data_IF_378816892406
#
_entry.id   IF_378816892406
#
_cell.length_a   1.000
_cell.length_b   1.000
_cell.length_c   1.000
_cell.angle_alpha   90.00
_cell.angle_beta   90.00
_cell.angle_gamma   90.00
#
_symmetry.space_group_name_H-M   'P 1'
#
loop_
_entity.id
_entity.type
_entity.pdbx_description
1 polymer ?
#
# COMPACT_ATOMS: atom_id res chain seq x y z
N UNK A 1 -23.88 2.70 -28.12
CA UNK A 1 -24.09 3.06 -26.51
C UNK A 1 -23.98 1.74 -25.67
N UNK A 2 -24.00 0.27 -25.86
CA UNK A 2 -23.41 -0.84 -25.60
C UNK A 2 -21.74 -0.81 -24.98
N UNK A 3 -20.95 -0.49 -26.09
CA UNK A 3 -19.54 -0.43 -26.21
C UNK A 3 -18.90 0.70 -25.09
N UNK A 4 -19.55 1.71 -25.21
CA UNK A 4 -19.52 2.72 -24.11
C UNK A 4 -19.76 2.23 -22.81
N UNK A 5 -21.05 1.90 -22.38
CA UNK A 5 -20.84 1.29 -20.97
C UNK A 5 -19.86 0.28 -20.40
N UNK A 6 -20.09 -0.72 -21.63
CA UNK A 6 -19.06 -1.50 -20.82
C UNK A 6 -17.25 -1.10 -20.98
N UNK A 7 -16.82 -0.22 -21.33
CA UNK A 7 -15.76 0.87 -21.34
C UNK A 7 -16.12 1.78 -20.05
N UNK A 8 -17.24 1.49 -19.31
CA UNK A 8 -17.03 2.42 -17.99
C UNK A 8 -17.09 1.64 -17.32
N UNK A 9 -17.71 0.42 -16.95
CA UNK A 9 -18.00 -0.11 -16.06
C UNK A 9 -17.29 -1.87 -15.90
N UNK A 10 -16.51 -2.35 -16.91
CA UNK A 10 -15.27 -3.45 -16.31
C UNK A 10 -14.29 -2.36 -15.95
N UNK A 11 -13.79 -1.58 -15.95
CA UNK A 11 -12.71 -1.16 -15.57
C UNK A 11 -12.82 -0.96 -13.50
N UNK A 12 -13.80 -0.97 -13.40
CA UNK A 12 -14.73 -0.60 -12.04
C UNK A 12 -14.85 -1.97 -11.37
N UNK A 13 -15.44 -2.90 -12.12
CA UNK A 13 -15.74 -4.35 -11.73
C UNK A 13 -14.02 -5.06 -11.44
N UNK A 14 -13.02 -4.64 -12.44
CA UNK A 14 -11.56 -5.46 -12.33
C UNK A 14 -11.19 -4.70 -10.63
N UNK A 15 -11.41 -3.26 -10.50
CA UNK A 15 -10.87 -2.55 -9.19
C UNK A 15 -11.81 -3.05 -7.96
N UNK A 16 -13.00 -3.28 -8.12
CA UNK A 16 -13.89 -3.87 -7.12
C UNK A 16 -13.25 -5.17 -6.91
N UNK A 17 -12.94 -6.29 -7.66
CA UNK A 17 -12.30 -7.56 -7.57
C UNK A 17 -11.13 -7.51 -7.12
N UNK A 18 -10.47 -6.49 -7.65
CA UNK A 18 -8.83 -6.40 -7.09
C UNK A 18 -8.91 -6.37 -5.22
N UNK A 19 -9.92 -4.76 -5.05
CA UNK A 19 -10.06 -5.05 -3.23
C UNK A 19 -10.41 -6.28 -2.70
N UNK A 20 -11.68 -6.51 -3.21
CA UNK A 20 -11.57 -8.23 -2.61
C UNK A 20 -10.41 -9.09 -2.81
N UNK A 21 -9.85 -9.00 -3.79
CA UNK A 21 -8.46 -10.01 -3.32
C UNK A 21 -7.97 -9.80 -2.48
N UNK A 22 -7.38 -8.36 -2.34
CA UNK A 22 -6.40 -7.87 -0.98
C UNK A 22 -6.62 -8.47 0.06
N UNK A 23 -8.46 -8.19 0.28
CA UNK A 23 -8.84 -8.75 2.08
C UNK A 23 -8.78 -9.86 1.66
N UNK A 24 -9.61 -10.95 0.83
CA UNK A 24 -9.04 -11.93 1.04
C UNK A 24 -8.02 -12.82 1.23
N UNK A 25 -7.01 -12.21 0.80
CA UNK A 25 -5.45 -12.38 0.99
C UNK A 25 -5.29 -12.61 2.12
N UNK A 26 -5.56 -10.86 3.11
CA UNK A 26 -5.70 -10.54 4.17
C UNK A 26 -6.07 -11.54 5.31
N UNK A 27 -7.52 -11.91 5.17
CA UNK A 27 -8.13 -12.38 5.88
C UNK A 27 -7.43 -14.13 5.78
N UNK A 28 -7.23 -14.52 4.77
CA UNK A 28 -6.48 -15.96 4.58
C UNK A 28 -4.90 -15.80 5.45
N UNK A 29 -4.34 -14.73 5.25
CA UNK A 29 -3.36 -14.81 6.25
C UNK A 29 -3.61 -15.38 7.63
N UNK A 30 -4.52 -14.75 8.23
CA UNK A 30 -4.88 -14.85 9.76
C UNK A 30 -5.19 -16.27 9.38
N UNK A 31 -6.44 -16.69 8.52
CA UNK A 31 -6.73 -18.24 8.75
C UNK A 31 -5.64 -19.13 8.69
N UNK A 32 -4.75 -19.16 7.98
CA UNK A 32 -3.60 -20.27 7.60
C UNK A 32 -2.59 -20.08 8.97
N UNK A 33 -2.29 -18.78 9.24
CA UNK A 33 -1.74 -18.69 11.47
C UNK A 33 -2.73 -19.25 11.91
N UNK A 34 -3.58 -18.95 12.06
CA UNK A 34 -4.48 -19.61 13.14
C UNK A 34 -4.81 -20.93 13.00
N UNK A 35 -4.86 -21.51 12.16
CA UNK A 35 -4.67 -23.07 11.81
C UNK A 35 -3.80 -23.63 11.99
N UNK A 36 -2.29 -23.17 11.73
CA UNK A 36 -0.96 -23.28 12.09
C UNK A 36 -0.42 -23.10 13.64
N UNK A 37 -1.08 -22.55 14.19
CA UNK A 37 -0.80 -22.18 16.05
C UNK A 37 -2.26 -23.09 16.35
N UNK A 38 -2.85 -24.48 15.48
CA UNK A 38 -4.10 -24.84 16.62
C UNK A 38 -5.11 -23.76 16.79
N UNK A 39 -5.41 -23.10 16.80
CA UNK A 39 -6.31 -22.06 17.03
C UNK A 39 -7.87 -22.22 16.24
N UNK A 40 -8.97 -22.49 16.88
CA UNK A 40 -10.13 -22.82 15.94
C UNK A 40 -10.99 -21.91 15.33
N UNK A 41 -10.94 -21.67 14.16
CA UNK A 41 -11.45 -20.77 13.38
C UNK A 41 -12.72 -20.69 13.39
N UNK A 42 -13.74 -20.22 13.84
CA UNK A 42 -15.43 -20.45 13.59
C UNK A 42 -16.23 -20.00 11.99
N UNK A 43 -15.46 -19.49 11.40
CA UNK A 43 -15.94 -18.82 10.25
C UNK A 43 -14.48 -17.91 9.42
N UNK A 44 -14.78 -18.51 8.30
CA UNK A 44 -13.97 -17.44 7.07
C UNK A 44 -15.10 -16.39 6.05
N UNK A 45 -15.14 -16.01 6.33
CA UNK A 45 -16.36 -15.36 5.28
C UNK A 45 -15.75 -14.12 4.25
N UNK A 46 -16.07 -14.50 2.83
CA UNK A 46 -16.07 -13.31 1.70
C UNK A 46 -16.95 -12.29 1.92
N UNK A 47 -16.85 -11.19 2.04
CA UNK A 47 -17.75 -10.35 2.26
C UNK A 47 -18.19 -10.11 3.06
N UNK A 48 -19.43 -9.18 3.30
CA UNK A 48 -20.10 -8.57 4.65
C UNK A 48 -21.60 -8.71 4.45
N UNK A 49 -22.18 -8.47 5.65
CA UNK A 49 -23.67 -8.57 5.69
C UNK A 49 -24.48 -9.76 5.47
N UNK A 50 -25.43 -9.85 5.01
CA UNK A 50 -25.96 -11.35 4.44
C UNK A 50 -25.77 -12.49 4.29
N UNK A 51 -25.65 -13.38 4.23
CA UNK A 51 -25.43 -14.50 3.65
C UNK A 51 -26.10 -14.67 2.04
N UNK A 52 -25.03 -15.19 1.27
CA UNK A 52 -25.39 -15.49 0.03
C UNK A 52 -25.36 -17.09 0.14
N UNK A 53 -24.16 -17.97 0.70
CA UNK A 53 -23.96 -19.05 0.37
C UNK A 53 -22.87 -19.50 1.96
N UNK A 54 -23.68 -20.72 2.34
CA UNK A 54 -22.53 -21.02 3.30
C UNK A 54 -22.35 -22.91 2.86
N UNK A 55 -21.19 -22.67 3.61
CA UNK A 55 -20.61 -24.27 3.63
C UNK A 55 -20.06 -24.61 4.81
N UNK A 56 -20.05 -25.86 5.75
CA UNK A 56 -19.39 -26.42 6.85
C UNK A 56 -18.44 -27.05 6.07
N UNK A 57 -17.23 -27.20 6.44
CA UNK A 57 -16.06 -27.98 5.92
C UNK A 57 -15.02 -28.32 7.45
N UNK A 58 -15.43 -29.56 8.42
CA UNK A 58 -14.60 -29.66 9.95
C UNK A 58 -15.40 -28.69 10.84
N UNK A 59 -14.15 -27.95 11.36
CA UNK A 59 -14.98 -26.75 12.60
C UNK A 59 -15.39 -26.12 12.11
N UNK A 60 -15.19 -25.44 10.59
CA UNK A 60 -14.75 -23.96 10.17
C UNK A 60 -15.83 -24.13 9.41
N UNK A 61 -16.88 -23.24 9.41
CA UNK A 61 -18.04 -22.49 8.48
C UNK A 61 -17.31 -21.76 7.27
N UNK A 62 -17.39 -21.47 5.85
CA UNK A 62 -17.09 -20.97 5.04
C UNK A 62 -18.55 -20.46 4.71
N UNK A 63 -18.14 -18.70 4.43
CA UNK A 63 -19.55 -18.44 4.09
C UNK A 63 -19.37 -17.12 2.66
N UNK A 64 -19.87 -16.60 2.10
CA UNK A 64 -20.31 -15.52 0.47
C UNK A 64 -21.24 -15.10 1.23
N UNK A 65 -21.00 -13.46 1.26
CA UNK A 65 -21.93 -12.52 1.19
C UNK A 65 -22.39 -11.57 0.49
N UNK A 66 -23.40 -10.49 0.62
CA UNK A 66 -23.66 -9.96 -0.61
C UNK A 66 -22.87 -8.45 -0.75
N UNK A 67 -22.56 -8.04 0.21
CA UNK A 67 -21.60 -7.01 0.13
C UNK A 67 -20.13 -7.26 0.02
N UNK A 68 -19.57 -7.34 -1.26
CA UNK A 68 -18.20 -8.00 -2.08
C UNK A 68 -17.28 -6.70 -1.25
N UNK A 69 -17.18 -6.17 -0.29
CA UNK A 69 -16.67 -5.13 0.33
C UNK A 69 -16.18 -5.37 1.68
N UNK A 70 -15.08 -6.21 1.69
CA UNK A 70 -14.68 -7.08 3.20
C UNK A 70 -14.61 -8.26 3.25
N UNK A 71 -13.93 -8.99 4.36
CA UNK A 71 -14.51 -10.05 4.79
C UNK A 71 -14.02 -10.25 6.42
N UNK A 72 -14.02 -11.75 6.82
CA UNK A 72 -13.45 -11.72 7.93
C UNK A 72 -13.35 -13.14 8.44
N UNK A 73 -12.22 -13.12 9.12
CA UNK A 73 -12.00 -14.68 9.68
C UNK A 73 -11.79 -14.47 11.53
N UNK A 74 -13.16 -15.41 11.84
CA UNK A 74 -13.71 -15.23 13.26
C UNK A 74 -12.86 -16.49 14.11
N UNK A 75 -12.36 -15.92 15.07
CA UNK A 75 -11.36 -17.05 15.92
C UNK A 75 -11.91 -17.14 16.94
N UNK A 76 -12.22 -18.57 17.79
CA UNK A 76 -12.62 -18.79 18.52
C UNK A 76 -11.53 -17.77 19.93
N UNK A 77 -12.23 -17.00 20.98
CA UNK A 77 -11.81 -16.53 22.19
C UNK A 77 -10.94 -15.20 21.37
N UNK A 78 -11.56 -14.87 20.41
CA UNK A 78 -10.75 -13.65 19.74
C UNK A 78 -11.42 -12.23 20.60
N UNK A 79 -12.51 -12.51 20.17
CA UNK A 79 -13.30 -10.92 20.94
C UNK A 79 -13.71 -10.89 22.61
N UNK A 80 -13.86 -12.40 23.44
CA UNK A 80 -14.56 -12.86 24.05
C UNK A 80 -13.32 -13.62 24.76
N UNK A 81 -13.75 -13.82 26.22
CA UNK A 81 -12.75 -14.92 27.03
C UNK A 81 -13.54 -16.24 26.48
N UNK A 82 -13.22 -17.28 26.27
CA UNK A 82 -13.30 -18.72 26.06
C UNK A 82 -12.88 -19.90 26.97
N UNK A 83 -13.71 -20.64 27.07
CA UNK A 83 -12.86 -21.68 27.83
C UNK A 83 -12.13 -22.93 27.31
N UNK A 84 -12.68 -23.05 25.47
CA UNK A 84 -12.22 -23.78 24.74
C UNK A 84 -10.37 -23.51 24.68
N UNK A 85 -9.51 -24.57 24.88
CA UNK A 85 -7.94 -24.62 25.20
C UNK A 85 -7.50 -24.19 23.64
N UNK A 86 -7.85 -24.04 22.78
CA UNK A 86 -7.76 -23.62 21.30
C UNK A 86 -8.34 -22.32 21.19
N UNK A 87 -8.85 -21.73 21.96
CA UNK A 87 -9.04 -20.32 21.91
C UNK A 87 -7.79 -19.31 21.38
N UNK A 88 -8.40 -18.17 20.99
CA UNK A 88 -7.35 -17.24 20.64
C UNK A 88 -6.39 -16.31 21.75
N UNK A 89 -7.45 -16.30 23.07
CA UNK A 89 -7.10 -15.62 23.86
C UNK A 89 -6.22 -16.44 25.01
N UNK A 90 -6.57 -18.01 24.69
CA UNK A 90 -5.17 -19.03 25.71
C UNK A 90 -4.26 -19.21 24.99
N UNK A 91 -3.75 -19.06 23.92
CA UNK A 91 -2.70 -18.94 22.95
C UNK A 91 -1.54 -17.84 23.90
N UNK A 92 -0.19 -18.16 23.91
CA UNK A 92 1.13 -17.82 24.29
C UNK A 92 0.95 -16.39 22.98
N UNK A 93 1.56 -15.63 23.96
CA UNK A 93 1.69 -13.83 23.39
C UNK A 93 2.02 -14.00 21.51
N UNK A 94 3.24 -14.92 22.04
CA UNK A 94 4.47 -15.00 20.67
C UNK A 94 3.22 -15.98 19.39
N UNK A 95 2.22 -16.65 19.88
CA UNK A 95 1.28 -17.38 18.95
C UNK A 95 0.42 -16.41 18.51
N UNK A 96 0.04 -15.72 19.29
CA UNK A 96 -1.04 -14.47 18.95
C UNK A 96 -0.86 -13.00 18.04
N UNK A 97 0.96 -12.86 18.21
CA UNK A 97 1.28 -12.13 17.60
C UNK A 97 1.19 -12.59 16.31
N UNK A 98 1.45 -13.87 16.30
CA UNK A 98 1.99 -14.18 14.55
C UNK A 98 0.90 -14.60 13.39
N UNK A 99 -0.49 -14.61 14.30
CA UNK A 99 -1.89 -14.47 13.76
C UNK A 99 -2.05 -13.29 13.26
N UNK A 100 -1.62 -12.19 14.31
CA UNK A 100 -2.27 -10.94 13.91
C UNK A 100 -1.16 -10.40 12.87
N UNK A 101 0.02 -10.94 12.76
CA UNK A 101 0.79 -10.44 11.76
C UNK A 101 0.51 -10.63 10.44
N UNK A 102 0.20 -11.77 10.43
CA UNK A 102 0.05 -13.25 9.30
C UNK A 102 -0.72 -12.45 7.73
N UNK A 103 -2.00 -11.70 8.47
CA UNK A 103 -2.97 -10.84 7.58
C UNK A 103 -2.04 -9.71 6.38
N UNK A 104 -1.23 -8.83 7.67
CA UNK A 104 -0.37 -7.87 6.71
C UNK A 104 0.73 -8.40 6.16
N UNK A 105 1.80 -9.32 6.94
CA UNK A 105 1.92 -10.08 5.60
C UNK A 105 1.94 -11.01 4.60
N UNK A 106 0.79 -11.54 4.61
CA UNK A 106 0.08 -12.13 3.44
C UNK A 106 -0.22 -10.53 2.30
N UNK A 107 -0.26 -10.02 2.81
CA UNK A 107 -0.45 -8.40 1.92
C UNK A 107 0.64 -8.23 1.27
N UNK A 108 2.04 -7.80 1.84
CA UNK A 108 3.23 -7.82 1.66
C UNK A 108 3.62 -8.36 0.39
N UNK A 109 3.38 -9.85 1.15
CA UNK A 109 3.88 -10.78 -0.22
C UNK A 109 3.24 -10.92 -1.15
N UNK A 110 2.10 -10.60 -1.23
CA UNK A 110 1.40 -10.25 -2.70
C UNK A 110 1.86 -8.90 -3.35
N UNK A 111 2.02 -7.73 -2.37
CA UNK A 111 2.49 -6.81 -2.91
C UNK A 111 4.09 -7.20 -3.73
N UNK A 112 4.86 -7.92 -3.38
CA UNK A 112 6.54 -8.06 -3.43
C UNK A 112 6.08 -9.17 -4.55
N UNK A 113 5.33 -10.00 -4.66
CA UNK A 113 5.10 -10.79 -6.08
C UNK A 113 5.04 -10.00 -7.53
N UNK A 114 3.52 -9.40 -7.46
CA UNK A 114 3.38 -8.34 -7.95
C UNK A 114 4.31 -7.03 -8.74
N UNK A 115 5.61 -6.65 -7.63
CA UNK A 115 6.26 -6.27 -7.96
C UNK A 115 7.42 -6.94 -8.62
N UNK A 116 7.44 -8.49 -8.61
CA UNK A 116 8.11 -9.52 -9.47
C UNK A 116 7.84 -8.95 -10.65
N UNK A 117 6.21 -8.92 -10.99
CA UNK A 117 5.71 -9.84 -12.50
C UNK A 117 6.15 -8.57 -13.24
N UNK A 118 5.70 -6.96 -12.24
CA UNK A 118 6.10 -5.86 -12.98
C UNK A 118 7.69 -6.03 -13.90
N UNK A 119 8.55 -6.12 -12.81
CA UNK A 119 10.30 -6.07 -13.17
C UNK A 119 10.65 -7.18 -14.14
N UNK A 120 10.28 -8.57 -13.72
CA UNK A 120 10.07 -8.94 -15.11
C UNK A 120 9.60 -9.12 -16.49
N UNK A 121 8.35 -8.36 -16.74
CA UNK A 121 7.52 -7.89 -17.54
C UNK A 121 8.10 -6.70 -18.15
N UNK A 122 9.32 -5.80 -17.78
CA UNK A 122 10.05 -4.59 -18.55
C UNK A 122 11.61 -5.47 -19.54
N UNK A 123 11.43 -4.71 -21.06
CA UNK A 123 12.66 -5.26 -21.13
C UNK A 123 13.70 -4.86 -20.82
N UNK A 124 14.09 -3.70 -20.09
CA UNK A 124 15.34 -3.50 -18.88
C UNK A 124 14.68 -3.58 -17.77
N UNK A 125 15.95 -3.14 -16.96
CA UNK A 125 15.85 -2.59 -15.71
C UNK A 125 16.22 -0.99 -15.48
N UNK A 126 15.56 -0.12 -15.16
CA UNK A 126 15.66 1.45 -14.89
C UNK A 126 16.67 1.08 -13.89
N UNK A 127 17.70 2.43 -13.77
CA UNK A 127 18.58 2.72 -13.06
C UNK A 127 18.48 4.05 -12.54
N UNK A 128 19.25 4.87 -11.89
CA UNK A 128 19.44 6.35 -11.24
C UNK A 128 20.42 7.02 -12.15
N UNK A 129 21.17 6.74 -13.64
CA UNK A 129 21.93 6.88 -14.15
C UNK A 129 21.09 8.04 -15.48
N UNK A 130 21.37 9.22 -15.77
CA UNK A 130 20.75 10.33 -16.55
C UNK A 130 21.15 9.96 -17.99
N UNK A 131 20.54 9.11 -19.02
CA UNK A 131 20.81 8.69 -20.17
C UNK A 131 20.81 9.89 -21.02
N UNK A 132 19.54 11.18 -20.77
CA UNK A 132 20.00 11.82 -22.02
C UNK A 132 18.83 13.09 -21.34
N UNK A 133 18.62 14.22 -22.25
CA UNK A 133 17.86 15.41 -21.88
C UNK A 133 16.67 15.44 -22.55
N UNK A 134 15.99 16.05 -22.45
CA UNK A 134 14.82 16.94 -23.26
C UNK A 134 15.57 17.66 -24.39
N UNK A 135 14.77 18.17 -25.33
CA UNK A 135 16.08 19.27 -26.02
C UNK A 135 15.97 21.19 -25.18
N UNK A 136 14.76 21.09 -24.50
CA UNK A 136 14.72 22.27 -23.65
C UNK A 136 15.02 22.23 -21.81
N UNK A 137 15.52 21.45 -21.52
CA UNK A 137 15.98 20.52 -20.41
C UNK A 137 16.73 21.91 -19.52
N UNK A 138 15.97 22.39 -18.51
CA UNK A 138 16.69 22.80 -17.67
C UNK A 138 17.70 22.75 -16.71
N UNK A 139 17.42 21.43 -16.68
CA UNK A 139 18.52 20.61 -15.06
C UNK A 139 19.27 20.30 -16.20
N UNK A 140 19.37 20.57 -17.51
CA UNK A 140 20.90 20.37 -17.87
C UNK A 140 21.84 21.25 -18.09
N UNK A 141 21.52 22.40 -17.60
CA UNK A 141 22.61 23.41 -17.44
C UNK A 141 23.76 23.07 -15.92
N UNK A 142 23.36 22.12 -14.82
CA UNK A 142 23.57 21.31 -13.78
C UNK A 142 24.35 20.08 -14.03
N UNK A 143 23.14 19.52 -14.45
CA UNK A 143 23.48 17.84 -14.69
C UNK A 143 23.71 17.48 -15.74
N UNK A 144 24.67 16.16 -16.04
CA UNK A 144 24.57 15.99 -16.95
C UNK A 144 24.92 14.39 -17.31
N UNK A 145 24.41 14.15 -18.77
CA UNK A 145 24.49 12.53 -18.92
C UNK A 145 25.81 11.91 -18.26
N UNK A 146 25.01 10.40 -17.58
CA UNK A 146 25.96 9.94 -16.96
C UNK A 146 25.92 9.68 -15.45
N UNK A 147 25.57 11.60 -15.11
CA UNK A 147 25.17 11.26 -13.36
C UNK A 147 24.23 10.14 -12.66
N UNK A 148 24.72 9.80 -11.73
CA UNK A 148 24.09 8.85 -10.98
C UNK A 148 23.32 9.37 -9.43
N UNK A 149 22.09 9.44 -9.89
CA UNK A 149 21.40 10.70 -8.79
C UNK A 149 21.23 9.72 -7.31
N UNK A 150 21.71 9.92 -6.77
CA UNK A 150 21.57 9.75 -4.96
C UNK A 150 20.76 10.18 -4.62
N UNK A 151 20.43 11.17 -4.34
CA UNK A 151 19.33 11.80 -3.16
C UNK A 151 18.49 12.98 -4.07
N UNK A 152 17.40 13.26 -3.56
CA UNK A 152 16.67 14.11 -3.97
C UNK A 152 16.30 15.25 -2.65
N UNK A 153 16.66 16.31 -2.27
CA UNK A 153 15.95 16.96 -1.18
C UNK A 153 16.60 16.60 -0.13
N UNK A 154 17.43 15.42 0.02
CA UNK A 154 17.35 14.77 1.18
C UNK A 154 16.84 13.32 1.42
N UNK A 155 16.22 12.97 0.39
CA UNK A 155 15.19 11.48 0.13
C UNK A 155 16.44 10.79 -0.34
N UNK A 156 16.64 9.70 -0.37
CA UNK A 156 17.45 8.47 -1.14
C UNK A 156 17.09 7.96 -2.16
N UNK A 157 18.10 8.11 -3.22
CA UNK A 157 17.47 7.67 -4.39
C UNK A 157 17.94 5.69 -4.89
N UNK A 158 17.17 4.84 -4.98
CA UNK A 158 18.03 3.68 -5.08
C UNK A 158 17.41 3.02 -6.46
N UNK A 159 15.86 3.85 -6.93
CA UNK A 159 15.52 3.01 -8.02
C UNK A 159 15.03 3.99 -8.85
N UNK A 160 14.52 4.15 -10.73
CA UNK A 160 13.85 4.95 -11.33
C UNK A 160 12.55 5.57 -10.51
N UNK A 161 12.24 5.10 -9.75
CA UNK A 161 10.36 5.09 -8.99
C UNK A 161 10.63 6.21 -7.73
N UNK A 162 12.21 6.22 -7.42
CA UNK A 162 12.20 7.15 -6.61
C UNK A 162 13.15 8.33 -7.03
N UNK A 163 13.52 8.35 -7.92
CA UNK A 163 13.67 9.89 -8.82
C UNK A 163 12.40 10.35 -9.16
N UNK A 164 11.71 9.52 -9.61
CA UNK A 164 9.89 10.23 -9.87
C UNK A 164 9.52 10.61 -8.56
N UNK A 165 9.23 9.78 -7.63
CA UNK A 165 8.83 10.11 -6.45
C UNK A 165 9.75 11.41 -5.73
N UNK A 166 11.23 11.89 -6.10
CA UNK A 166 11.42 12.86 -5.29
C UNK A 166 10.87 14.27 -6.55
N UNK A 167 11.23 14.20 -7.29
CA UNK A 167 10.82 15.44 -8.43
C UNK A 167 9.28 15.28 -7.71
N UNK A 168 8.16 14.53 -8.32
CA UNK A 168 6.98 14.90 -7.55
C UNK A 168 6.31 15.79 -6.10
N UNK A 169 7.49 15.15 -5.73
CA UNK A 169 7.15 15.85 -3.86
C UNK A 169 7.61 16.86 -3.62
N UNK A 170 8.64 17.32 -4.38
CA UNK A 170 8.63 18.99 -4.34
C UNK A 170 7.82 19.83 -5.05
N UNK A 171 7.76 20.96 -3.80
CA UNK A 171 6.95 22.41 -4.13
C UNK A 171 7.44 23.00 -4.83
N UNK A 172 8.90 23.26 -4.95
CA UNK A 172 9.89 24.52 -5.65
C UNK A 172 9.75 24.16 -7.16
N UNK A 173 10.71 24.69 -8.02
CA UNK A 173 11.23 24.26 -9.08
C UNK A 173 12.28 24.30 -9.19
N UNK A 174 12.92 24.51 -8.16
CA UNK A 174 14.70 24.24 -7.74
C UNK A 174 14.62 22.74 -6.61
N UNK A 175 15.51 21.66 -7.11
CA UNK A 175 15.97 20.80 -6.27
C UNK A 175 17.33 20.69 -5.77
N UNK A 176 17.92 20.07 -4.41
CA UNK A 176 19.25 19.76 -4.26
C UNK A 176 19.09 18.37 -4.33
N UNK A 177 20.27 18.07 -4.70
CA UNK A 177 20.51 16.55 -5.47
C UNK A 177 22.03 16.11 -5.15
N UNK A 178 21.96 15.17 -4.63
CA UNK A 178 23.31 14.60 -4.44
C UNK A 178 23.81 13.43 -5.60
N UNK A 179 24.64 13.70 -6.07
CA UNK A 179 24.95 12.58 -7.75
C UNK A 179 26.21 12.42 -7.83
N UNK A 180 26.40 11.25 -8.38
CA UNK A 180 27.65 11.07 -8.47
C UNK A 180 28.63 10.67 -10.10
N UNK A 181 29.43 11.71 -10.57
CA UNK A 181 30.20 12.65 -11.16
C UNK A 181 31.53 11.98 -11.37
N UNK A 182 32.16 11.04 -12.65
CA UNK A 182 33.08 10.31 -12.66
C UNK A 182 33.63 9.89 -11.29
N UNK A 183 32.85 9.44 -10.49
CA UNK A 183 33.13 8.80 -9.33
C UNK A 183 32.71 9.27 -7.90
N UNK A 184 33.11 10.47 -8.49
CA UNK A 184 32.48 11.30 -7.28
C UNK A 184 31.54 12.26 -7.01
N UNK A 185 31.04 12.12 -5.36
CA UNK A 185 29.78 12.40 -4.78
C UNK A 185 29.85 14.29 -4.72
N UNK A 186 28.56 14.74 -5.62
CA UNK A 186 28.49 15.86 -5.58
C UNK A 186 27.35 16.35 -5.46
N UNK A 187 27.29 17.56 -4.38
CA UNK A 187 26.14 17.99 -3.94
C UNK A 187 26.00 19.75 -5.67
N UNK A 188 24.33 19.34 -6.02
CA UNK A 188 24.11 20.10 -7.29
C UNK A 188 22.80 20.54 -7.08
N UNK A 189 22.20 22.03 -7.18
CA UNK A 189 20.94 22.18 -7.08
C UNK A 189 20.54 22.53 -8.56
N UNK A 190 20.10 21.98 -8.75
CA UNK A 190 19.11 21.64 -10.36
C UNK A 190 17.77 22.58 -10.58
N UNK A 191 17.21 23.37 -11.51
CA UNK A 191 16.50 24.15 -11.82
C UNK A 191 15.35 23.04 -12.95
N UNK A 192 14.19 23.14 -12.63
CA UNK A 192 13.26 22.55 -13.58
C UNK A 192 12.31 23.15 -14.09
N UNK A 193 11.60 23.06 -15.11
CA UNK A 193 10.22 23.15 -15.33
C UNK A 193 8.92 23.09 -14.44
N UNK A 194 7.67 23.41 -14.59
CA UNK A 194 6.91 23.44 -13.50
C UNK A 194 5.50 23.07 -14.68
N UNK A 195 5.63 21.94 -14.02
CA UNK A 195 3.55 21.46 -15.22
C UNK A 195 2.91 21.60 -14.41
N UNK A 196 1.59 22.12 -14.96
CA UNK A 196 0.18 22.23 -13.97
C UNK A 196 -0.40 20.89 -14.50
N UNK A 197 -0.87 20.46 -13.38
CA UNK A 197 -2.13 18.89 -13.35
C UNK A 197 -3.04 18.62 -12.02
N UNK A 198 -4.25 18.92 -12.84
CA UNK A 198 -5.33 19.25 -11.75
C UNK A 198 -5.56 19.94 -10.84
N UNK A 199 -4.86 21.23 -11.05
CA UNK A 199 -4.73 22.44 -10.79
C UNK A 199 -3.43 23.00 -9.45
N UNK A 200 -2.72 20.96 -9.41
CA UNK A 200 -1.58 21.31 -8.60
C UNK A 200 -0.02 21.49 -10.04
N UNK A 201 0.60 22.16 -9.04
CA UNK A 201 2.33 22.22 -9.65
C UNK A 201 2.82 21.30 -9.31
N UNK A 202 3.38 20.61 -10.67
CA UNK A 202 4.43 19.64 -10.40
C UNK A 202 5.85 19.79 -11.15
N UNK A 203 7.03 19.14 -10.63
CA UNK A 203 8.24 19.35 -11.64
C UNK A 203 8.10 18.57 -12.80
N UNK A 204 8.24 19.16 -14.09
CA UNK A 204 8.36 18.44 -15.08
C UNK A 204 9.57 17.94 -15.28
N UNK A 205 9.68 16.31 -15.21
CA UNK A 205 10.90 15.76 -15.75
C UNK A 205 11.31 15.89 -16.90
N UNK A 206 12.37 16.43 -17.11
CA UNK A 206 13.04 16.69 -18.86
C UNK A 206 14.41 15.84 -19.08
N UNK A 207 14.42 14.30 -18.28
CA UNK A 207 15.54 13.61 -18.35
C UNK A 207 15.24 12.79 -18.32
N UNK A 208 15.91 11.39 -19.03
CA UNK A 208 15.30 9.89 -19.21
C UNK A 208 16.63 8.92 -18.18
N UNK A 209 15.77 8.00 -17.81
CA UNK A 209 16.98 7.38 -16.95
C UNK A 209 17.31 5.75 -18.25
N UNK A 210 18.93 5.45 -17.94
CA UNK A 210 19.11 4.53 -17.90
C UNK A 210 18.66 3.35 -18.05
N UNK A 211 18.12 2.45 -18.90
CA UNK A 211 17.93 1.41 -18.97
C UNK A 211 19.23 0.82 -18.91
N UNK A 212 19.29 -0.76 -18.05
CA UNK A 212 20.22 -1.62 -17.81
C UNK A 212 19.70 -3.21 -18.29
N UNK A 213 20.21 -3.88 -18.88
CA UNK A 213 19.87 -5.36 -19.58
C UNK A 213 19.49 -6.24 -17.72
N UNK A 214 18.49 -7.06 -18.51
CA UNK A 214 17.95 -7.86 -17.30
C UNK A 214 19.34 -9.26 -17.02
N UNK A 215 19.42 -9.05 -15.83
CA UNK A 215 20.26 -9.82 -15.46
C UNK A 215 19.74 -11.01 -14.18
N UNK A 216 19.59 -12.37 -14.01
CA UNK A 216 18.78 -12.95 -12.64
C UNK A 216 18.83 -12.16 -11.16
N UNK A 217 20.37 -12.09 -11.24
CA UNK A 217 20.76 -11.18 -9.61
C UNK A 217 20.19 -9.91 -10.06
N UNK A 218 20.19 -9.37 -11.00
CA UNK A 218 20.01 -7.97 -11.25
C UNK A 218 18.21 -7.79 -11.17
N UNK A 219 17.41 -8.58 -11.63
CA UNK A 219 15.83 -8.93 -11.45
C UNK A 219 15.79 -8.67 -10.11
N UNK A 220 15.85 -9.97 -9.09
CA UNK A 220 15.66 -10.05 -7.83
C UNK A 220 16.00 -8.96 -7.24
N UNK A 221 17.63 -8.20 -7.25
CA UNK A 221 17.92 -6.97 -6.62
C UNK A 221 16.45 -5.48 -6.74
N UNK A 222 16.34 -5.71 -8.20
CA UNK A 222 15.29 -4.35 -8.59
C UNK A 222 14.33 -4.44 -8.10
N UNK A 223 13.75 -5.60 -8.02
CA UNK A 223 12.40 -6.28 -7.47
C UNK A 223 12.44 -5.83 -5.77
N UNK A 224 13.56 -6.24 -5.19
CA UNK A 224 13.87 -5.88 -3.66
C UNK A 224 13.54 -4.05 -3.15
N UNK A 225 14.20 -3.71 -4.86
CA UNK A 225 14.95 -2.27 -4.00
C UNK A 225 13.57 -1.28 -4.50
N UNK A 226 12.49 -1.59 -5.70
CA UNK A 226 11.23 -1.21 -5.93
C UNK A 226 10.38 -1.31 -4.77
N UNK A 227 10.21 -2.50 -4.09
CA UNK A 227 9.06 -2.93 -3.47
C UNK A 227 9.81 -2.34 -2.22
N UNK A 228 11.04 -2.03 -1.54
CA UNK A 228 11.39 -0.79 -0.80
C UNK A 228 10.85 0.26 -0.73
N UNK A 229 10.80 0.87 -2.10
CA UNK A 229 10.51 2.46 -2.51
C UNK A 229 8.88 2.29 -1.91
N UNK A 230 8.07 1.26 -2.63
CA UNK A 230 6.98 1.59 -2.71
C UNK A 230 6.39 1.57 -1.15
N UNK A 231 6.92 0.73 -0.55
CA UNK A 231 6.89 0.77 1.28
C UNK A 231 7.33 2.00 1.72
N UNK A 232 8.90 2.40 1.35
CA UNK A 232 9.19 4.28 1.59
C UNK A 232 8.02 4.77 1.33
N UNK A 233 7.39 4.94 -0.21
CA UNK A 233 6.24 5.98 -0.56
C UNK A 233 5.29 5.81 0.47
N UNK A 234 4.66 4.94 1.05
CA UNK A 234 3.70 5.07 2.10
C UNK A 234 3.91 5.52 3.64
N UNK A 235 4.92 5.43 4.10
CA UNK A 235 5.68 6.12 5.18
C UNK A 235 5.84 7.56 4.99
N UNK A 236 6.50 8.14 3.73
CA UNK A 236 6.53 9.69 3.02
C UNK A 236 5.34 10.21 3.20
N UNK A 237 4.20 9.30 2.42
CA UNK A 237 3.36 9.97 2.59
C UNK A 237 1.79 10.19 3.62
N UNK A 238 2.52 8.98 5.05
CA UNK A 238 2.23 9.39 6.08
C UNK A 238 2.83 10.80 6.85
N UNK A 239 3.98 10.60 6.54
CA UNK A 239 4.71 11.67 6.97
C UNK A 239 4.60 13.28 6.53
N UNK A 240 3.90 13.51 4.83
CA UNK A 240 3.91 14.41 4.73
C UNK A 240 2.47 14.84 5.04
N UNK A 241 1.59 14.19 4.77
CA UNK A 241 0.33 14.38 5.69
C UNK A 241 -0.03 14.95 7.42
N UNK A 242 1.28 14.45 8.22
CA UNK A 242 1.17 14.58 9.55
C UNK A 242 2.26 16.01 9.45
N UNK A 243 2.80 16.48 8.77
CA UNK A 243 3.70 17.85 8.60
C UNK A 243 2.89 18.92 7.79
N UNK A 244 1.44 18.37 7.53
CA UNK A 244 0.89 19.39 6.54
C UNK A 244 1.03 19.93 5.10
N UNK A 245 2.02 19.19 4.25
CA UNK A 245 2.59 19.30 3.16
C UNK A 245 1.38 18.80 2.18
N UNK A 246 0.28 17.76 2.41
CA UNK A 246 -1.11 17.78 2.25
C UNK A 246 -2.27 17.64 2.98
N UNK A 247 -3.16 17.99 2.47
CA UNK A 247 -4.22 18.48 2.90
C UNK A 247 -5.62 16.93 2.93
N UNK A 248 -5.93 16.91 3.69
CA UNK A 248 -7.55 16.23 4.03
C UNK A 248 -8.16 16.03 2.39
N UNK A 249 -8.23 17.01 1.83
CA UNK A 249 -8.38 17.02 0.41
C UNK A 249 -7.89 16.28 -0.55
N UNK A 250 -6.65 15.94 -0.16
CA UNK A 250 -5.51 14.95 -1.03
C UNK A 250 -5.70 13.81 -0.79
N UNK A 251 -6.57 13.41 0.10
CA UNK A 251 -6.52 11.94 0.24
C UNK A 251 -7.43 11.42 -0.93
N UNK A 252 -7.77 10.19 -1.37
CA UNK A 252 -8.13 9.42 -1.67
C UNK A 252 -8.77 8.60 -1.07
N UNK A 253 -10.09 8.46 -1.11
CA UNK A 253 -11.23 7.33 -0.06
C UNK A 253 -11.28 6.13 -1.57
N UNK A 254 -12.34 5.80 -1.09
CA UNK A 254 -13.16 4.34 -1.68
C UNK A 254 -13.02 4.64 -3.57
N UNK A 255 -13.98 5.92 -3.16
CA UNK A 255 -14.00 6.65 -4.77
C UNK A 255 -13.50 6.65 -5.51
N UNK A 256 -12.27 7.60 -5.15
CA UNK A 256 -11.21 7.80 -5.59
C UNK A 256 -10.26 6.90 -5.91
N UNK A 257 -10.18 5.62 -5.21
CA UNK A 257 -9.15 4.25 -4.84
C UNK A 257 -9.62 3.82 -6.28
N UNK A 258 -11.13 3.41 -6.01
CA UNK A 258 -11.56 3.17 -7.49
C UNK A 258 -11.45 3.61 -8.54
N UNK A 259 -11.69 5.10 -8.49
CA UNK A 259 -11.19 6.01 -9.60
C UNK A 259 -9.52 5.84 -10.81
N UNK A 260 -8.54 5.52 -9.39
CA UNK A 260 -7.23 5.88 -9.94
C UNK A 260 -6.85 4.00 -10.42
N UNK A 261 -7.72 2.90 -9.66
CA UNK A 261 -7.43 1.93 -10.35
C UNK A 261 -8.04 1.66 -11.91
N UNK A 262 -9.34 2.45 -12.11
CA UNK A 262 -9.89 2.09 -13.32
C UNK A 262 -9.61 2.96 -14.52
N UNK A 263 -8.32 4.28 -14.13
CA UNK A 263 -8.09 4.81 -15.29
C UNK A 263 -6.85 3.79 -15.36
N UNK A 264 -5.81 3.27 -14.36
CA UNK A 264 -5.00 2.26 -14.67
C UNK A 264 -4.89 1.48 -15.57
N UNK A 265 -6.14 0.72 -15.24
CA UNK A 265 -6.28 -0.11 -16.34
C UNK A 265 -6.92 0.24 -17.52
N UNK A 266 -7.81 1.30 -18.08
CA UNK A 266 -7.26 1.49 -19.05
C UNK A 266 -5.99 2.42 -19.78
N UNK A 267 -5.52 2.67 -19.11
CA UNK A 267 -4.16 3.22 -19.61
C UNK A 267 -3.58 2.00 -20.14
N UNK A 268 -2.60 0.85 -19.34
CA UNK A 268 -1.96 -0.09 -19.83
C UNK A 268 -1.89 -1.39 -18.37
N UNK A 269 -1.92 -2.43 -18.84
CA UNK A 269 -1.49 -3.44 -17.98
C UNK A 269 -0.53 -3.32 -16.80
N UNK A 270 0.46 -2.48 -17.52
CA UNK A 270 2.11 -2.25 -16.41
C UNK A 270 1.23 -1.12 -14.92
N UNK A 271 0.89 -0.07 -15.87
CA UNK A 271 0.23 1.33 -15.14
C UNK A 271 -0.94 0.18 -13.70
N UNK A 272 -1.48 -0.38 -14.24
CA UNK A 272 -2.48 -1.20 -13.29
C UNK A 272 -1.80 -1.94 -12.04
N UNK A 273 -1.18 -3.25 -12.75
CA UNK A 273 0.00 -3.50 -11.69
C UNK A 273 0.74 -2.96 -10.72
N UNK A 274 1.09 -1.80 -10.89
CA UNK A 274 1.65 -0.49 -10.03
C UNK A 274 1.20 0.20 -9.22
N UNK A 275 -0.09 0.18 -9.71
CA UNK A 275 -1.07 0.87 -9.05
C UNK A 275 -1.80 -0.23 -7.75
N UNK A 276 -1.81 -1.46 -8.54
CA UNK A 276 -2.64 -3.01 -7.76
C UNK A 276 -1.39 -3.48 -6.31
N UNK A 277 0.05 -3.11 -6.78
CA UNK A 277 1.03 -3.41 -5.99
C UNK A 277 1.07 -2.41 -4.81
N UNK A 278 1.15 -1.16 -5.44
CA UNK A 278 1.02 0.52 -4.28
C UNK A 278 -0.02 0.02 -3.47
N UNK A 279 -1.47 -0.13 -3.65
CA UNK A 279 -2.85 -0.40 -2.85
C UNK A 279 -2.16 -1.68 -1.69
N UNK A 280 -1.38 -2.88 -2.60
CA UNK A 280 -1.50 -3.79 -1.37
C UNK A 280 -0.49 -3.68 -0.39
N UNK A 281 0.70 -2.97 -0.99
CA UNK A 281 1.27 -3.09 0.11
C UNK A 281 0.95 -1.99 0.82
N UNK A 282 0.50 -0.93 0.88
CA UNK A 282 0.06 0.22 1.59
C UNK A 282 -0.96 -0.77 2.14
N UNK A 283 -2.31 -1.39 2.14
CA UNK A 283 -2.70 -2.20 2.87
C UNK A 283 -2.02 -2.75 3.84
N UNK A 284 -1.29 -3.58 3.61
CA UNK A 284 -0.60 -4.59 4.26
C UNK A 284 0.18 -3.28 5.12
N UNK A 285 0.71 -2.44 5.46
CA UNK A 285 1.60 -1.74 5.99
C UNK A 285 1.15 -0.87 6.98
N UNK A 286 -0.51 -0.12 6.49
CA UNK A 286 -1.42 0.30 7.44
C UNK A 286 -1.71 -0.10 8.34
N UNK A 287 -2.51 -1.97 8.09
CA UNK A 287 -2.64 -2.52 9.16
C UNK A 287 -1.72 -3.27 10.07
N UNK A 288 -0.10 -2.68 10.31
CA UNK A 288 0.58 -2.82 10.96
C UNK A 288 0.84 -1.38 12.01
N UNK A 289 -0.05 -0.61 11.55
CA UNK A 289 0.14 0.80 12.10
C UNK A 289 -0.53 0.62 13.82
N UNK A 290 -0.57 1.38 15.04
CA UNK A 290 -0.98 0.98 16.09
C UNK A 290 -2.19 2.23 16.05
N UNK A 291 -3.05 1.75 14.83
CA UNK A 291 -4.21 2.95 14.75
C UNK A 291 -5.36 1.70 15.44
N UNK A 292 -6.39 2.15 16.57
CA UNK A 292 -7.63 1.39 16.35
C UNK A 292 -8.15 0.88 15.53
N UNK A 293 -8.72 -0.21 15.82
CA UNK A 293 -9.79 -1.15 14.46
C UNK A 293 -8.71 -1.71 13.46
N UNK A 294 -7.37 -1.56 13.16
CA UNK A 294 -6.49 -2.46 12.44
C UNK A 294 -5.80 -3.50 13.75
N UNK A 295 -5.09 -4.19 12.83
CA UNK A 295 -4.76 -4.98 13.34
C UNK A 295 -3.12 -4.99 14.58
N UNK A 296 -2.71 -4.01 13.71
CA UNK A 296 -1.64 -2.80 14.47
C UNK A 296 -2.36 -2.92 15.73
N UNK A 297 -2.90 -2.12 15.82
CA UNK A 297 -3.70 -1.75 17.48
C UNK A 297 -3.36 -3.17 18.25
N UNK A 298 -4.17 -4.39 18.06
CA UNK A 298 -4.18 -5.62 18.40
C UNK A 298 -2.78 -6.30 18.66
N UNK A 299 -2.01 -5.79 17.99
CA UNK A 299 -0.37 -6.49 17.72
C UNK A 299 0.42 -5.33 18.78
N UNK A 300 0.03 -3.78 18.73
CA UNK A 300 0.67 -2.98 19.37
C UNK A 300 -0.07 -3.38 21.51
N UNK A 301 -0.91 -3.56 21.05
CA UNK A 301 -1.47 -4.63 22.64
C UNK A 301 -1.17 -5.70 22.83
N UNK A 302 -0.60 -6.72 22.29
CA UNK A 302 -0.13 -7.55 23.01
C UNK A 302 1.41 -7.55 22.17
N UNK A 303 2.02 -7.11 21.88
CA UNK A 303 3.48 -6.62 22.80
C UNK A 303 3.40 -6.09 24.07
N UNK A 304 2.79 -5.05 24.01
CA UNK A 304 2.67 -4.40 25.92
C UNK A 304 2.50 -5.99 26.76
N UNK A 305 1.14 -6.69 26.32
CA UNK A 305 0.98 -7.55 27.62
C UNK A 305 2.51 -8.40 27.35
N UNK A 306 3.36 -8.56 26.72
CA UNK A 306 4.31 -9.47 26.18
C UNK A 306 5.74 -8.83 27.21
N UNK A 307 5.58 -7.23 27.09
CA UNK A 307 6.77 -6.97 27.86
C UNK A 307 6.28 -6.59 29.40
N UNK A 308 5.08 -6.27 29.61
CA UNK A 308 4.58 -5.91 31.12
C UNK A 308 4.29 -7.18 31.95
N UNK A 309 3.61 -8.33 31.15
CA UNK A 309 2.33 -9.52 31.81
C UNK A 309 1.19 -8.88 32.49
N UNK A 310 0.80 -7.49 31.80
CA UNK A 310 -0.06 -7.43 32.20
C UNK A 310 -1.22 -7.22 30.79
N UNK A 311 -2.40 -7.57 30.69
CA UNK A 311 -3.51 -7.45 29.85
C UNK A 311 -4.07 -6.15 30.04
N UNK A 312 -4.57 -5.51 29.00
CA UNK A 312 -5.51 -4.35 29.20
C UNK A 312 -7.23 -4.85 29.43
N UNK A 313 -7.83 -4.53 30.40
CA UNK A 313 -9.25 -4.94 30.26
C UNK A 313 -9.64 -4.94 29.34
N UNK A 314 -10.84 -5.90 29.17
CA UNK A 314 -11.29 -6.29 27.56
C UNK A 314 -12.43 -5.14 27.31
N UNK A 315 -12.25 -4.36 28.36
CA UNK A 315 -13.84 -3.52 28.48
C UNK A 315 -12.99 -2.45 27.92
N UNK A 316 -12.09 -1.48 28.11
CA UNK A 316 -11.33 -0.69 27.26
C UNK A 316 -10.52 -0.84 26.05
N UNK A 317 -10.52 -1.86 25.99
CA UNK A 317 -10.03 -2.38 24.69
C UNK A 317 -10.94 -2.48 23.82
N UNK A 318 -12.33 -3.05 23.75
CA UNK A 318 -13.65 -2.65 23.05
C UNK A 318 -14.09 -1.05 23.43
N UNK A 319 -13.38 -0.46 24.36
CA UNK A 319 -14.13 1.25 23.67
C UNK A 319 -13.07 1.67 22.92
N UNK A 320 -12.07 1.53 23.29
CA UNK A 320 -11.22 1.81 22.08
C UNK A 320 -11.37 1.76 21.16
N UNK A 321 -11.13 0.41 20.27
CA UNK A 321 -11.83 0.25 19.18
C UNK A 321 -12.80 0.35 18.61
N UNK A 322 -13.87 0.66 19.67
CA UNK A 322 -15.15 1.00 19.07
C UNK A 322 -15.22 3.03 18.67
N UNK A 323 -14.63 3.40 19.42
CA UNK A 323 -14.49 5.03 19.42
C UNK A 323 -12.83 4.82 18.09
N UNK A 324 -12.17 4.25 18.12
CA UNK A 324 -11.41 4.29 16.71
C UNK A 324 -11.77 3.98 15.53
N UNK A 325 -12.77 2.72 15.36
CA UNK A 325 -13.70 2.46 14.07
C UNK A 325 -14.44 3.40 13.39
N UNK A 326 -15.41 3.94 14.79
CA UNK A 326 -16.43 5.55 14.56
C UNK A 326 -15.42 6.90 13.93
N UNK A 327 -14.07 7.40 14.43
CA UNK A 327 -13.47 7.90 13.63
C UNK A 327 -13.02 7.50 12.29
N UNK A 328 -12.09 6.53 12.01
CA UNK A 328 -12.23 5.67 10.52
C UNK A 328 -13.22 6.21 9.77
N UNK A 329 -14.72 5.73 10.00
CA UNK A 329 -15.95 5.91 8.98
C UNK A 329 -16.16 7.07 9.13
N UNK A 330 -16.17 8.04 10.03
CA UNK A 330 -16.09 9.66 9.57
C UNK A 330 -15.05 10.44 8.81
N UNK A 331 -13.80 9.93 9.40
CA UNK A 331 -13.07 10.01 7.77
C UNK A 331 -13.07 9.63 6.79
N UNK A 332 -13.69 8.07 6.69
CA UNK A 332 -13.91 7.56 5.29
C UNK A 332 -15.37 8.27 4.73
N UNK A 333 -16.09 8.94 5.25
CA UNK A 333 -17.24 9.48 5.25
C UNK A 333 -17.01 10.72 4.26
N UNK A 334 -16.10 11.51 5.51
CA UNK A 334 -15.52 13.16 4.67
C UNK A 334 -14.95 13.21 3.46
N UNK A 335 -14.01 11.35 3.43
CA UNK A 335 -13.18 11.74 2.12
C UNK A 335 -13.42 11.20 0.97
N UNK A 336 -14.83 10.26 1.46
CA UNK A 336 -15.68 10.00 0.36
C UNK A 336 -16.60 11.03 -0.62
N UNK A 337 -16.99 11.82 0.59
CA UNK A 337 -18.06 13.22 0.26
C UNK A 337 -16.90 14.09 -0.85
N UNK A 338 -15.82 13.94 -0.28
CA UNK A 338 -14.80 14.91 -1.25
C UNK A 338 -14.39 14.60 -2.69
N UNK A 339 -14.25 12.90 -2.43
CA UNK A 339 -14.21 12.51 -3.88
C UNK A 339 -15.33 12.75 -5.15
N UNK A 340 -16.74 12.52 -3.94
CA UNK A 340 -18.06 13.06 -5.08
C UNK A 340 -17.43 14.11 -5.31
N UNK A 341 -17.40 14.86 -4.97
CA UNK A 341 -17.56 16.38 -4.95
C UNK A 341 -16.04 16.77 -6.12
N UNK A 342 -15.11 15.93 -6.19
CA UNK A 342 -14.31 16.27 -7.41
C UNK A 342 -14.65 15.88 -8.36
N UNK A 343 -16.01 14.82 -8.49
CA UNK A 343 -16.35 14.29 -9.87
C UNK A 343 -17.59 14.82 -10.78
N UNK A 344 -17.82 15.97 -9.57
CA UNK A 344 -18.84 16.54 -10.53
C UNK A 344 -18.78 18.37 -10.56
#
# INVERSE_FOLDING_TARGET
MLVNIWNTVYPVLIAILFFELIIIIHEGGHFVAARLMKIKVNEFSVGMGPKIFQFKKGETTYSLRWILFGGYCSMEGEDEDSEDERAFSNKKVIQRIFVVVAGALMNLVLGFIIVSIIVCSQNLVGTTVIARFDDDAKSSQVLMVGDEIKSIDGMRVYTSTDVTTGLTRSADNTLDMVIIRDGKEMKVTAEFDMEKYEGKQFIKMDFWILGKDKTFTGVIKETAMQFISYARMVFLSVHDLIVGRYGVSDLSGPVGAVSVVSTAVKTSSISMLRIMALLTINVGLFNLFPIPALDGWRLFLLIFEGIFRKKLPSKWEWVINAVGLALLLLLMAVITFSDISKLI
#
